data_IF_048471507762
#
_entry.id   IF_048471507762
#
_cell.length_a   1.000
_cell.length_b   1.000
_cell.length_c   1.000
_cell.angle_alpha   90.00
_cell.angle_beta   90.00
_cell.angle_gamma   90.00
#
_symmetry.space_group_name_H-M   'P 1'
#
loop_
_entity.id
_entity.type
_entity.pdbx_description
1 polymer ?
#
# COMPACT_ATOMS: atom_id res chain seq x y z
N UNK A 1 -18.85 23.22 -21.07
CA UNK A 1 -19.57 22.61 -20.05
C UNK A 1 -19.29 21.75 -19.31
N UNK A 2 -18.93 21.19 -18.46
CA UNK A 2 -17.96 19.78 -18.05
C UNK A 2 -19.46 19.61 -17.40
N UNK A 3 -20.10 18.03 -17.57
CA UNK A 3 -21.07 17.67 -16.97
C UNK A 3 -19.94 17.25 -15.50
N UNK A 4 -20.26 17.67 -14.22
CA UNK A 4 -19.85 17.67 -13.38
C UNK A 4 -20.32 15.92 -12.62
N UNK A 5 -19.47 15.18 -12.97
CA UNK A 5 -19.68 13.75 -12.35
C UNK A 5 -20.30 13.69 -11.16
N UNK A 6 -21.83 13.22 -11.11
CA UNK A 6 -22.55 13.09 -10.11
C UNK A 6 -22.11 11.78 -9.20
N UNK A 7 -21.18 11.36 -9.28
CA UNK A 7 -20.54 10.24 -8.81
C UNK A 7 -18.82 10.09 -7.82
N UNK A 8 -19.69 10.03 -6.78
CA UNK A 8 -18.18 10.07 -5.55
C UNK A 8 -17.27 8.99 -6.32
N UNK A 9 -15.82 9.33 -6.33
CA UNK A 9 -14.66 8.59 -6.86
C UNK A 9 -14.28 8.04 -5.69
N UNK A 10 -14.05 6.92 -6.22
CA UNK A 10 -13.73 5.70 -5.22
C UNK A 10 -11.88 5.55 -5.21
N UNK A 11 -11.29 6.06 -3.94
CA UNK A 11 -10.02 5.73 -4.15
C UNK A 11 -9.62 4.88 -3.07
N UNK A 12 -8.19 3.66 -3.94
CA UNK A 12 -8.11 2.56 -3.04
C UNK A 12 -6.18 2.73 -3.05
N UNK A 13 -6.16 2.40 -1.48
CA UNK A 13 -4.80 2.96 -1.15
C UNK A 13 -4.50 1.21 -0.53
N UNK A 14 -3.15 0.62 -0.53
CA UNK A 14 -2.84 -0.29 0.00
C UNK A 14 -1.72 0.15 1.04
N UNK A 15 -1.44 -0.21 2.54
CA UNK A 15 0.00 -0.30 2.91
C UNK A 15 -0.26 -0.95 4.51
N UNK A 16 1.02 -0.97 5.14
CA UNK A 16 1.46 -1.73 6.53
C UNK A 16 0.53 -1.33 7.39
N UNK A 17 0.69 -2.00 8.26
CA UNK A 17 -0.28 -2.01 9.56
C UNK A 17 1.09 -0.96 10.61
N UNK A 18 2.02 0.10 9.91
CA UNK A 18 2.78 0.66 10.52
C UNK A 18 2.02 1.95 10.25
N UNK A 19 2.22 2.79 11.40
CA UNK A 19 1.85 4.19 11.54
C UNK A 19 2.96 5.50 11.71
N UNK A 20 3.62 5.20 10.60
CA UNK A 20 4.84 6.08 10.30
C UNK A 20 4.17 7.50 9.93
N UNK A 21 5.41 8.56 9.65
CA UNK A 21 5.41 10.08 9.18
C UNK A 21 4.89 9.23 7.43
N UNK A 22 5.70 8.94 6.92
CA UNK A 22 5.59 8.18 5.33
C UNK A 22 4.70 7.28 5.20
N UNK A 23 3.29 7.53 6.59
CA UNK A 23 2.47 6.79 5.75
C UNK A 23 1.49 7.43 4.68
N UNK A 24 1.63 7.19 3.25
CA UNK A 24 1.07 7.81 2.39
C UNK A 24 -0.38 7.79 2.44
N UNK A 25 -0.95 6.64 3.17
CA UNK A 25 -2.38 6.34 2.84
C UNK A 25 -3.52 8.11 3.68
N UNK A 26 -2.59 8.35 4.52
CA UNK A 26 -2.92 9.44 5.83
C UNK A 26 -3.29 10.80 4.05
N UNK A 27 -2.36 11.34 3.46
CA UNK A 27 -2.48 12.15 2.60
C UNK A 27 -3.09 11.20 1.08
N UNK A 28 -3.50 10.11 0.74
CA UNK A 28 -4.60 9.89 -0.33
C UNK A 28 -5.82 9.93 0.38
N UNK A 29 -6.38 9.24 1.71
CA UNK A 29 -7.40 9.48 2.57
C UNK A 29 -7.67 11.64 2.63
N UNK A 30 -6.94 12.46 3.00
CA UNK A 30 -7.10 13.74 2.76
C UNK A 30 -7.38 14.69 1.47
N UNK A 31 -6.41 13.96 0.14
CA UNK A 31 -7.02 14.54 -1.06
C UNK A 31 -8.35 13.49 -1.45
N UNK A 32 -8.68 12.90 -1.24
CA UNK A 32 -10.04 12.03 -1.27
C UNK A 32 -11.03 12.99 -0.52
N UNK A 33 -10.94 13.33 0.40
CA UNK A 33 -12.05 14.17 1.18
C UNK A 33 -11.83 15.19 0.40
N UNK A 34 -11.00 15.73 0.02
CA UNK A 34 -11.17 17.66 -1.12
C UNK A 34 -11.82 17.47 -2.14
N UNK A 35 -11.50 15.95 -3.14
CA UNK A 35 -12.83 15.92 -4.08
C UNK A 35 -13.70 15.43 -3.89
N UNK A 36 -14.26 15.01 -2.51
CA UNK A 36 -15.91 14.65 -2.41
C UNK A 36 -15.74 12.86 -2.96
N UNK A 37 -14.92 12.14 -2.60
CA UNK A 37 -14.82 11.30 -2.75
C UNK A 37 -14.55 9.70 -2.21
N UNK A 38 -14.94 8.70 -1.76
CA UNK A 38 -14.89 7.17 -0.90
C UNK A 38 -13.31 6.95 -0.89
N UNK A 39 -12.87 6.47 0.16
CA UNK A 39 -11.89 6.34 0.70
C UNK A 39 -11.83 5.46 1.29
N UNK A 40 -11.07 3.95 0.59
CA UNK A 40 -11.07 2.82 0.68
C UNK A 40 -9.62 2.15 0.93
N UNK A 41 -9.29 1.89 2.34
CA UNK A 41 -7.59 1.15 2.37
C UNK A 41 -7.74 -0.17 2.76
N UNK A 42 -6.50 -1.07 2.09
CA UNK A 42 -6.30 -2.42 2.64
C UNK A 42 -4.88 -1.96 3.79
N UNK A 43 -5.05 -2.88 4.56
CA UNK A 43 -3.61 -2.99 5.19
C UNK A 43 -3.13 -4.31 4.92
N UNK A 44 -2.18 -4.56 4.43
CA UNK A 44 -1.52 -5.98 4.41
C UNK A 44 -0.36 -6.12 5.78
N UNK A 45 -0.25 -7.12 6.63
CA UNK A 45 0.55 -7.54 7.44
C UNK A 45 2.30 -7.60 6.89
N UNK A 46 2.86 -7.72 7.43
CA UNK A 46 4.35 -8.15 6.76
C UNK A 46 4.37 -9.53 6.63
N UNK A 47 3.73 -10.33 7.64
CA UNK A 47 4.12 -11.77 7.48
C UNK A 47 3.06 -12.27 6.08
N UNK A 48 2.21 -11.53 5.68
CA UNK A 48 1.40 -12.10 4.82
C UNK A 48 1.90 -11.43 3.18
N UNK A 49 2.99 -11.04 2.86
CA UNK A 49 3.96 -10.53 2.09
C UNK A 49 4.60 -11.92 1.48
N UNK A 50 5.31 -12.43 1.85
CA UNK A 50 5.87 -13.61 1.32
C UNK A 50 4.65 -14.62 0.86
N UNK A 51 3.51 -14.52 1.54
CA UNK A 51 2.74 -15.58 0.51
C UNK A 51 2.22 -14.71 -0.63
N UNK A 52 1.57 -13.91 -1.14
CA UNK A 52 1.52 -12.73 -1.86
C UNK A 52 2.21 -12.82 -2.69
N UNK A 53 3.99 -12.89 -2.78
CA UNK A 53 5.16 -12.64 -3.64
C UNK A 53 4.68 -13.59 -4.55
N UNK A 54 4.63 -14.89 -4.12
CA UNK A 54 4.15 -15.94 -5.25
C UNK A 54 3.57 -15.49 -6.54
N UNK A 55 2.30 -15.22 -5.83
CA UNK A 55 1.31 -14.77 -6.47
C UNK A 55 1.56 -13.25 -7.82
N UNK A 56 2.13 -12.89 -7.37
CA UNK A 56 2.87 -11.60 -7.94
C UNK A 56 3.70 -11.96 -8.85
N UNK A 57 4.87 -13.31 -8.43
CA UNK A 57 6.08 -13.02 -9.48
C UNK A 57 4.97 -14.15 -10.40
N UNK A 58 4.38 -15.19 -10.18
CA UNK A 58 3.41 -15.54 -11.22
C UNK A 58 2.43 -14.33 -12.06
N UNK A 59 1.62 -13.39 -11.64
CA UNK A 59 1.15 -12.57 -13.12
C UNK A 59 2.05 -11.29 -13.51
N UNK A 60 3.12 -11.28 -12.99
CA UNK A 60 4.22 -10.14 -13.57
C UNK A 60 5.18 -10.94 -14.50
N UNK A 61 5.05 -12.07 -14.75
CA UNK A 61 6.56 -12.98 -15.89
C UNK A 61 7.73 -12.28 -15.45
N UNK A 62 7.98 -11.64 -14.52
CA UNK A 62 8.70 -11.00 -13.84
C UNK A 62 9.63 -11.45 -12.52
N UNK A 63 10.16 -12.37 -12.26
CA UNK A 63 10.78 -12.63 -10.87
C UNK A 63 12.36 -11.47 -10.86
N UNK A 64 12.01 -10.88 -11.14
CA UNK A 64 13.27 -9.09 -10.51
C UNK A 64 12.44 -8.63 -9.35
N UNK A 65 13.27 -8.71 -8.28
CA UNK A 65 13.61 -8.12 -7.63
C UNK A 65 14.65 -6.69 -7.68
N UNK A 66 13.62 -5.64 -7.98
CA UNK A 66 13.99 -4.35 -7.97
C UNK A 66 15.03 -4.70 -6.55
N UNK A 67 16.30 -4.48 -7.03
CA UNK A 67 16.96 -4.25 -5.96
C UNK A 67 17.00 -3.07 -4.97
N UNK A 68 15.87 -3.12 -4.05
CA UNK A 68 15.76 -1.88 -3.09
C UNK A 68 16.85 -2.42 -2.29
N UNK A 69 18.00 -1.47 -2.45
CA UNK A 69 18.62 -1.16 -1.47
C UNK A 69 18.11 -0.59 0.02
N UNK A 70 17.73 -1.52 1.00
CA UNK A 70 17.14 -1.15 1.95
C UNK A 70 18.08 -0.70 2.48
N UNK A 71 18.09 1.07 3.18
CA UNK A 71 18.95 1.24 3.85
C UNK A 71 18.58 0.46 5.15
N UNK A 72 19.22 -0.36 5.78
CA UNK A 72 19.47 -1.00 6.93
C UNK A 72 17.99 -0.69 7.99
N UNK A 73 17.14 -1.61 7.05
CA UNK A 73 15.45 -1.33 8.32
C UNK A 73 15.75 -2.43 9.06
N UNK A 74 16.51 -2.67 9.73
CA UNK A 74 17.23 -3.47 11.04
C UNK A 74 15.70 -3.77 11.67
N UNK A 75 14.71 -4.79 10.64
CA UNK A 75 13.92 -5.82 11.45
C UNK A 75 14.61 -6.30 12.10
N UNK A 76 14.42 -6.20 13.87
CA UNK A 76 14.37 -6.76 14.76
C UNK A 76 13.31 -8.29 15.08
N UNK A 77 13.78 -9.05 14.33
CA UNK A 77 13.12 -10.50 14.71
C UNK A 77 13.55 -10.98 16.21
N UNK A 78 12.85 -11.06 16.80
CA UNK A 78 13.22 -11.81 18.10
C UNK A 78 13.42 -13.12 18.35
N UNK A 79 14.25 -13.68 17.64
CA UNK A 79 14.52 -15.24 17.93
C UNK A 79 14.31 -15.83 19.21
N UNK A 80 13.22 -16.51 19.43
CA UNK A 80 13.10 -16.96 20.69
C UNK A 80 13.36 -18.48 20.18
N UNK A 81 14.10 -18.96 20.44
CA UNK A 81 14.32 -20.97 20.80
C UNK A 81 14.95 -20.61 22.17
#
# INVERSE_FOLDING_TARGET
MVEQMDRSISVFSVGYPILTEDDERKYACRMTQEVGGEFHSVTIASKEVPELLRDVNWHLDEPRAHSIQARKINIFIPNGF
#
